data_IF_308707791742
#
_entry.id   IF_308707791742
#
_cell.length_a   1.000
_cell.length_b   1.000
_cell.length_c   1.000
_cell.angle_alpha   90.00
_cell.angle_beta   90.00
_cell.angle_gamma   90.00
#
_symmetry.space_group_name_H-M   'P 1'
#
loop_
_entity.id
_entity.type
_entity.pdbx_description
1 polymer ?
#
# COMPACT_ATOMS: atom_id res chain seq x y z
N UNK A 1 -5.03 -2.71 9.19
CA UNK A 1 -3.36 -2.10 8.93
C UNK A 1 -2.80 -2.71 9.80
N UNK A 2 -2.26 -2.69 11.35
CA UNK A 2 -1.50 -3.64 12.41
C UNK A 2 -0.83 -5.20 11.62
N UNK A 3 -1.80 -5.55 11.34
CA UNK A 3 -1.41 -7.17 10.66
C UNK A 3 -0.48 -7.01 9.63
N UNK A 4 -1.07 -6.19 8.48
CA UNK A 4 -0.22 -6.24 7.25
C UNK A 4 1.55 -5.55 7.17
N UNK A 5 1.32 -4.44 8.46
CA UNK A 5 2.94 -4.35 9.01
C UNK A 5 3.37 -5.20 9.54
N UNK A 6 2.60 -5.95 10.25
CA UNK A 6 3.40 -7.00 11.21
C UNK A 6 3.77 -8.65 10.02
N UNK A 7 3.01 -8.48 8.79
CA UNK A 7 3.28 -9.41 7.74
C UNK A 7 4.50 -8.66 7.28
N UNK A 8 5.02 -7.52 6.96
CA UNK A 8 5.70 -6.85 6.04
C UNK A 8 7.10 -6.70 7.29
N UNK A 9 7.26 -7.02 8.35
CA UNK A 9 8.50 -7.04 9.16
C UNK A 9 9.01 -8.50 9.56
N UNK A 10 7.88 -9.49 9.25
CA UNK A 10 8.24 -10.97 9.34
C UNK A 10 8.91 -10.88 7.61
N UNK A 11 8.34 -10.43 6.79
CA UNK A 11 9.00 -10.72 5.66
C UNK A 11 10.29 -10.24 5.12
N UNK A 12 10.19 -9.20 5.75
CA UNK A 12 11.57 -8.63 5.90
C UNK A 12 12.66 -9.09 6.58
N UNK A 13 12.42 -10.18 8.25
CA UNK A 13 13.19 -10.82 8.51
C UNK A 13 13.53 -11.94 7.37
N UNK A 14 12.78 -12.16 7.09
CA UNK A 14 12.52 -13.24 6.32
C UNK A 14 13.60 -13.22 4.84
N UNK A 15 13.45 -11.85 4.43
CA UNK A 15 14.57 -11.65 3.43
C UNK A 15 15.99 -11.31 3.39
N UNK A 16 15.84 -11.09 4.90
CA UNK A 16 17.30 -10.94 5.45
C UNK A 16 18.30 -12.28 5.95
N UNK A 17 17.41 -13.25 6.63
CA UNK A 17 17.86 -14.37 6.62
C UNK A 17 18.41 -15.30 5.58
N UNK A 18 17.20 -15.09 4.37
CA UNK A 18 17.66 -15.48 2.74
C UNK A 18 18.59 -15.16 2.67
N UNK A 19 18.98 -13.83 2.99
CA UNK A 19 20.29 -13.05 1.81
C UNK A 19 21.42 -13.65 3.01
N UNK A 20 21.34 -13.59 4.33
CA UNK A 20 22.48 -14.51 5.24
C UNK A 20 23.19 -15.80 4.76
N UNK A 21 22.10 -16.77 4.27
CA UNK A 21 21.75 -17.86 3.71
C UNK A 21 23.07 -18.18 2.19
N UNK A 22 22.43 -16.74 1.49
CA UNK A 22 23.04 -17.17 0.53
C UNK A 22 24.75 -16.65 0.15
N UNK A 23 24.67 -15.63 1.18
CA UNK A 23 25.89 -15.03 1.33
C UNK A 23 27.17 -15.71 1.84
N UNK A 24 26.51 -17.09 2.99
CA UNK A 24 26.99 -18.06 3.69
C UNK A 24 26.91 -19.12 2.46
N UNK A 25 26.47 -19.26 1.29
CA UNK A 25 26.49 -20.47 0.56
C UNK A 25 25.83 -21.89 0.85
N UNK A 26 24.45 -21.07 1.65
CA UNK A 26 23.76 -22.61 2.42
C UNK A 26 22.67 -22.76 1.49
N UNK A 27 22.78 -21.49 0.63
CA UNK A 27 21.06 -21.21 -0.46
C UNK A 27 20.98 -21.18 -1.88
N UNK A 28 20.23 -21.42 -2.65
CA UNK A 28 20.26 -20.47 -4.17
C UNK A 28 20.00 -18.86 -4.05
N UNK A 29 20.43 -17.96 -5.10
CA UNK A 29 20.11 -17.08 -5.36
C UNK A 29 18.20 -16.81 -5.16
N UNK A 30 17.90 -17.72 -6.08
CA UNK A 30 16.83 -17.55 -6.13
C UNK A 30 15.33 -17.44 -4.93
N UNK A 31 15.89 -18.22 -3.82
CA UNK A 31 15.20 -18.06 -2.48
C UNK A 31 15.64 -16.17 -1.99
N UNK A 32 16.46 -15.96 -2.09
CA UNK A 32 16.08 -14.45 -1.71
C UNK A 32 15.74 -13.76 -2.74
N UNK A 33 15.31 -14.01 -3.96
CA UNK A 33 14.56 -13.29 -4.90
C UNK A 33 13.49 -13.83 -4.74
N UNK A 34 12.69 -14.55 -4.12
CA UNK A 34 11.60 -14.91 -3.61
C UNK A 34 11.47 -14.32 -2.39
N UNK A 35 11.88 -14.35 -1.27
CA UNK A 35 11.48 -13.43 -0.19
C UNK A 35 11.66 -12.10 -0.45
N UNK A 36 12.71 -11.92 -1.47
CA UNK A 36 12.30 -9.84 -1.65
C UNK A 36 10.78 -10.02 -2.18
N UNK A 37 10.75 -10.11 -3.40
CA UNK A 37 9.57 -10.71 -3.96
C UNK A 37 8.31 -10.39 -2.93
N UNK A 38 8.37 -11.90 -2.55
CA UNK A 38 7.09 -11.40 -1.32
C UNK A 38 7.04 -10.04 -0.75
N UNK A 39 8.28 -9.91 0.07
CA UNK A 39 8.30 -8.74 0.58
C UNK A 39 7.82 -7.18 -0.36
N UNK A 40 7.87 -6.93 -1.64
CA UNK A 40 7.30 -5.80 -2.18
C UNK A 40 6.29 -5.87 -2.82
N UNK A 41 5.63 -7.61 -2.48
CA UNK A 41 4.36 -7.39 -2.90
C UNK A 41 3.38 -7.27 -1.14
N UNK A 42 4.09 -7.23 0.02
CA UNK A 42 3.54 -7.17 1.00
C UNK A 42 3.69 -5.57 1.27
N UNK A 43 5.24 -4.97 1.16
CA UNK A 43 4.44 -3.32 0.99
C UNK A 43 3.86 -2.64 0.22
N UNK A 44 3.88 -3.29 -1.17
CA UNK A 44 2.63 -2.75 -1.85
C UNK A 44 1.01 -2.71 -1.44
N UNK A 45 1.01 -4.14 -0.88
CA UNK A 45 -0.16 -3.92 -0.02
C UNK A 45 -0.86 -3.59 0.86
N UNK A 46 0.23 -2.63 1.62
CA UNK A 46 0.29 -1.71 2.64
C UNK A 46 -0.27 -0.38 2.04
N UNK A 47 0.44 0.05 1.03
CA UNK A 47 0.01 1.25 -0.05
C UNK A 47 -1.11 1.77 -0.60
N UNK A 48 -1.28 0.24 -1.05
CA UNK A 48 -2.81 0.04 -1.72
C UNK A 48 -3.90 0.65 -0.60
N UNK A 49 -3.54 -0.37 0.41
CA UNK A 49 -4.97 0.05 1.69
C UNK A 49 -4.98 1.48 2.18
N UNK A 50 -3.67 2.50 2.32
CA UNK A 50 -3.62 3.45 2.77
C UNK A 50 -3.96 4.19 1.43
N UNK A 51 -4.03 3.83 0.67
CA UNK A 51 -4.46 5.25 -0.56
C UNK A 51 -5.92 4.49 -0.67
N UNK A 52 -6.18 3.49 -0.74
CA UNK A 52 -7.52 3.27 -0.15
C UNK A 52 -8.36 3.50 0.85
N UNK A 53 -8.08 3.85 1.81
CA UNK A 53 -8.34 4.48 3.00
C UNK A 53 -8.46 6.24 2.77
N UNK A 54 -7.54 7.12 2.30
CA UNK A 54 -7.94 8.36 1.90
C UNK A 54 -8.46 8.81 0.58
N UNK A 55 -8.66 7.39 -0.42
CA UNK A 55 -9.71 7.74 -1.25
C UNK A 55 -11.20 7.87 -0.20
N UNK A 56 -11.68 6.95 0.10
CA UNK A 56 -12.70 6.82 1.15
C UNK A 56 -13.34 8.40 1.86
N UNK A 57 -12.07 8.34 2.74
CA UNK A 57 -12.35 9.65 3.03
C UNK A 57 -12.65 11.40 2.29
N UNK A 58 -11.83 11.33 1.15
CA UNK A 58 -12.38 12.00 0.11
C UNK A 58 -13.94 12.36 -0.61
N UNK A 59 -13.76 10.83 -0.65
CA UNK A 59 -15.34 10.57 -0.99
C UNK A 59 -15.97 10.99 -0.20
N UNK A 60 -16.38 10.68 1.24
CA UNK A 60 -17.16 10.79 2.48
C UNK A 60 -16.68 12.29 1.85
N UNK A 61 -16.19 12.92 2.42
CA UNK A 61 -16.04 14.52 2.20
C UNK A 61 -16.68 15.14 1.04
N UNK A 62 -16.90 14.45 -0.12
CA UNK A 62 -17.43 14.76 -1.06
C UNK A 62 -18.92 14.91 -0.74
N UNK A 63 -19.15 13.63 -0.43
CA UNK A 63 -20.98 13.03 0.10
C UNK A 63 -21.00 14.05 1.00
N UNK A 64 -20.67 14.57 1.67
CA UNK A 64 -21.03 15.01 2.93
C UNK A 64 -21.35 16.98 2.63
N UNK A 65 -21.31 17.34 1.65
CA UNK A 65 -21.57 18.52 1.15
C UNK A 65 -20.82 19.24 -0.13
N UNK A 66 -19.20 18.39 -0.51
CA UNK A 66 -18.21 19.06 -2.14
C UNK A 66 -19.44 19.47 -2.80
N UNK A 67 -19.61 18.06 -3.58
CA UNK A 67 -21.04 18.65 -4.57
C UNK A 67 -22.26 19.57 -4.45
N UNK A 68 -21.92 20.30 -3.67
CA UNK A 68 -22.79 21.37 -3.36
C UNK A 68 -22.10 22.69 -3.58
N UNK A 69 -20.72 22.66 -3.65
CA UNK A 69 -20.26 24.04 -4.16
C UNK A 69 -20.36 23.71 -5.82
N UNK A 70 -19.87 22.56 -6.04
CA UNK A 70 -19.77 22.42 -7.50
C UNK A 70 -21.24 22.17 -8.71
N UNK A 71 -22.53 22.73 -7.77
CA UNK A 71 -23.63 22.99 -8.13
C UNK A 71 -24.16 24.54 -8.09
N UNK A 72 -23.58 24.90 -7.23
CA UNK A 72 -23.29 26.52 -7.32
C UNK A 72 -23.03 27.13 -8.24
N UNK A 73 -21.48 26.96 -8.94
CA UNK A 73 -21.07 27.69 -9.95
C UNK A 73 -21.39 26.92 -11.70
N UNK A 74 -22.77 26.11 -11.45
CA UNK A 74 -23.20 25.81 -12.87
C UNK A 74 -24.11 26.85 -13.12
N UNK A 75 -25.02 27.18 -11.67
CA UNK A 75 -26.33 27.98 -11.86
C UNK A 75 -25.90 29.76 -11.92
N UNK A 76 -24.57 30.10 -11.91
CA UNK A 76 -24.41 31.26 -12.15
C UNK A 76 -23.53 31.72 -13.85
N UNK A 77 -23.28 30.41 -14.48
CA UNK A 77 -23.09 31.03 -15.87
C UNK A 77 -24.17 30.72 -16.59
N UNK A 78 -25.13 29.93 -16.43
CA UNK A 78 -26.64 30.28 -16.86
C UNK A 78 -27.43 31.48 -17.01
N UNK A 79 -27.34 32.69 -16.58
CA UNK A 79 -27.91 33.75 -15.80
C UNK A 79 -27.36 34.96 -16.34
#
# INVERSE_FOLDING_TARGET
MEIQQKQVEALRNYAHIARMRYDNGYTSYIEVLDAERNLFNAELSVIQTKTALIKSIIALYKSMGGEWFSSYDKQRQDN
#
